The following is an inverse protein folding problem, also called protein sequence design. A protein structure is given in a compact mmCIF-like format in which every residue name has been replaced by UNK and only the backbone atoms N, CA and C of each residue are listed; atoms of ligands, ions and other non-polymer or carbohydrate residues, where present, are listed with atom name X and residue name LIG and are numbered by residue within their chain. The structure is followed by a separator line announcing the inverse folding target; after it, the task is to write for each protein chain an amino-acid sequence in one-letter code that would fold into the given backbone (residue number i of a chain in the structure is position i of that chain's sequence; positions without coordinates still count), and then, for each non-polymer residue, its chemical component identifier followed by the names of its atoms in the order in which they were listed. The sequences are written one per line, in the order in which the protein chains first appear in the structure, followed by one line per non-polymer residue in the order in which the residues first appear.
data_IF_286892163927
#
_entry.id   IF_286892163927
#
_cell.length_a   1.000
_cell.length_b   1.000
_cell.length_c   1.000
_cell.angle_alpha   90.00
_cell.angle_beta   90.00
_cell.angle_gamma   90.00
#
_symmetry.space_group_name_H-M   'P 1'
#
loop_
_entity.id
_entity.type
_entity.pdbx_description
1 polymer ?
#
# COMPACT_ATOMS: atom_id res chain seq x y z
N UNK A 1 -1.93 -19.30 -1.80
CA UNK A 1 -3.20 -18.57 -2.43
C UNK A 1 -3.45 -17.21 -1.63
N UNK A 2 -3.86 -17.16 -0.17
CA UNK A 2 -3.77 -15.80 0.10
C UNK A 2 -2.96 -14.75 -0.05
N UNK A 3 -1.88 -14.91 -0.67
CA UNK A 3 -1.00 -13.23 -1.01
C UNK A 3 -1.66 -12.71 -2.47
N UNK A 4 -2.07 -13.79 -3.83
CA UNK A 4 -2.56 -13.49 -4.36
C UNK A 4 -4.06 -13.05 -4.43
N UNK A 5 -4.86 -13.39 -3.39
CA UNK A 5 -6.17 -12.84 -2.55
C UNK A 5 -6.08 -11.48 -2.22
N UNK A 6 -4.67 -11.29 -1.43
CA UNK A 6 -4.14 -9.84 -0.73
C UNK A 6 -4.32 -9.22 -1.65
N UNK A 7 -3.55 -9.49 -3.09
CA UNK A 7 -3.16 -8.24 -4.12
C UNK A 7 -4.23 -8.05 -4.74
N UNK A 8 -5.62 -8.86 -4.76
CA UNK A 8 -6.88 -8.58 -5.66
C UNK A 8 -7.52 -7.59 -4.38
N UNK A 9 -7.44 -7.68 -3.39
CA UNK A 9 -8.50 -7.05 -2.46
C UNK A 9 -7.71 -5.48 -2.61
N UNK A 10 -6.40 -5.25 -2.77
CA UNK A 10 -5.65 -3.57 -2.06
C UNK A 10 -6.09 -3.14 -3.64
N UNK A 11 -5.85 -3.85 -4.78
CA UNK A 11 -5.88 -3.50 -6.01
C UNK A 11 -7.43 -3.09 -6.67
N UNK A 12 -8.67 -3.66 -6.03
CA UNK A 12 -9.62 -2.96 -5.81
C UNK A 12 -9.91 -2.06 -5.43
N UNK A 13 -9.27 -0.80 -4.68
CA UNK A 13 -9.14 0.20 -4.20
C UNK A 13 -8.61 1.46 -5.48
N UNK A 14 -8.36 0.63 -6.33
CA UNK A 14 -8.09 1.89 -7.47
C UNK A 14 -6.94 2.82 -7.80
N UNK A 15 -6.37 3.02 -6.66
CA UNK A 15 -5.36 4.09 -6.15
C UNK A 15 -4.19 3.50 -6.76
N UNK A 16 -3.70 2.96 -7.70
CA UNK A 16 -2.61 2.93 -8.53
C UNK A 16 -2.67 3.62 -9.32
N UNK A 17 -4.23 3.72 -9.96
CA UNK A 17 -4.27 5.30 -10.81
C UNK A 17 -4.49 6.54 -10.25
N UNK A 18 -3.73 7.13 -9.09
CA UNK A 18 -3.70 8.21 -8.27
C UNK A 18 -2.39 8.66 -9.26
N UNK A 19 -1.87 9.81 -10.24
CA UNK A 19 -0.80 10.55 -10.55
C UNK A 19 -0.11 11.05 -9.40
N UNK A 20 1.12 10.48 -8.86
CA UNK A 20 1.78 11.21 -7.70
C UNK A 20 3.27 11.68 -7.74
N UNK A 21 3.35 11.50 -9.62
CA UNK A 21 5.05 12.22 -9.80
C UNK A 21 5.52 12.91 -9.47
N UNK A 22 4.84 14.00 -8.79
CA UNK A 22 4.88 15.44 -8.90
C UNK A 22 5.07 15.16 -7.10
N UNK A 23 5.18 14.13 -6.84
CA UNK A 23 5.42 14.19 -4.90
C UNK A 23 6.56 13.11 -5.30
N UNK A 24 8.15 13.60 -3.89
CA UNK A 24 9.50 12.90 -3.86
C UNK A 24 8.62 11.37 -3.10
N UNK A 25 9.25 10.07 -3.35
CA UNK A 25 8.89 9.02 -3.34
C UNK A 25 9.71 8.95 -1.50
N UNK A 26 10.38 9.44 -1.26
CA UNK A 26 10.41 10.04 0.21
C UNK A 26 9.59 9.85 1.20
N UNK A 27 8.96 11.04 0.89
CA UNK A 27 7.97 11.92 1.02
C UNK A 27 6.14 11.19 1.29
N UNK A 28 6.39 9.94 0.05
CA UNK A 28 4.83 9.37 0.23
C UNK A 28 5.57 7.91 1.01
N UNK A 29 6.85 7.32 0.99
CA UNK A 29 7.07 6.53 2.06
C UNK A 29 7.07 6.59 3.34
N UNK A 30 7.48 7.67 3.71
CA UNK A 30 7.40 8.43 5.11
C UNK A 30 6.40 8.30 5.33
N UNK A 31 5.08 9.22 5.02
CA UNK A 31 3.80 9.66 4.97
C UNK A 31 2.87 8.30 5.49
N UNK A 32 2.86 7.44 4.36
CA UNK A 32 2.97 5.58 4.63
C UNK A 32 3.22 5.22 5.83
N UNK A 33 4.39 5.17 6.00
CA UNK A 33 4.75 4.64 7.46
C UNK A 33 4.26 5.38 8.21
N UNK A 34 4.13 6.48 8.59
CA UNK A 34 3.34 6.81 9.87
C UNK A 34 1.79 6.59 9.97
N UNK A 35 1.53 6.43 8.85
CA UNK A 35 0.06 5.91 8.56
C UNK A 35 -0.39 4.64 9.09
N UNK A 36 0.54 3.80 8.45
CA UNK A 36 1.10 2.13 8.90
C UNK A 36 0.74 2.08 10.72
N UNK A 37 1.69 2.96 10.99
CA UNK A 37 1.94 2.91 12.97
C UNK A 37 1.19 3.39 13.43
N UNK A 38 -0.15 4.40 13.02
CA UNK A 38 -0.55 5.03 13.30
C UNK A 38 -2.31 3.74 13.69
N UNK A 39 -3.28 4.55 14.82
CA UNK A 39 -4.62 3.80 14.65
C UNK A 39 -4.96 4.34 14.23
N UNK A 40 -6.29 4.02 13.42
CA UNK A 40 -7.38 3.78 12.97
C UNK A 40 -7.72 5.10 12.52
N UNK A 41 -8.73 5.04 14.10
CA UNK A 41 -9.32 6.70 14.83
C UNK A 41 -8.50 7.63 14.79
N UNK A 42 -6.86 7.88 15.11
CA UNK A 42 -6.20 8.84 14.37
C UNK A 42 -6.00 9.00 12.73
N UNK A 43 -6.18 8.01 12.07
CA UNK A 43 -5.79 8.09 10.31
C UNK A 43 -7.58 9.11 10.04
N UNK A 44 -8.99 8.76 10.79
CA UNK A 44 -10.60 8.63 10.92
C UNK A 44 -10.29 10.55 10.88
N UNK A 45 -9.85 10.68 11.99
CA UNK A 45 -9.89 12.02 12.75
C UNK A 45 -9.07 13.49 12.27
N UNK A 46 -8.15 12.87 11.09
CA UNK A 46 -7.13 13.44 10.39
C UNK A 46 -7.67 14.25 9.09
N UNK A 47 -7.76 16.12 9.13
CA UNK A 47 -8.72 16.88 8.42
C UNK A 47 -7.87 16.18 6.74
N UNK A 48 -9.43 16.71 5.86
CA UNK A 48 -8.57 16.55 3.99
C UNK A 48 -7.62 18.16 4.50
N UNK A 49 -7.05 18.11 3.75
CA UNK A 49 -6.83 16.87 2.79
C UNK A 49 -5.67 15.82 3.09
N UNK A 50 -5.29 15.84 4.12
CA UNK A 50 -4.48 15.15 5.20
C UNK A 50 -4.60 13.70 5.25
N UNK A 51 -6.21 13.25 5.37
CA UNK A 51 -6.32 11.88 5.29
C UNK A 51 -6.62 11.36 4.21
N UNK A 52 -7.00 11.99 3.01
CA UNK A 52 -6.95 11.06 1.73
C UNK A 52 -5.05 11.21 1.67
N UNK A 53 -4.60 12.29 1.94
CA UNK A 53 -3.28 11.70 1.32
C UNK A 53 -2.59 10.41 2.25
N UNK A 54 -2.86 10.44 3.81
CA UNK A 54 -2.76 9.51 4.45
C UNK A 54 -3.16 7.82 4.23
N UNK A 55 -4.47 7.95 3.56
CA UNK A 55 -5.17 6.87 3.14
C UNK A 55 -4.39 6.25 1.74
N UNK A 56 -4.59 7.44 0.59
CA UNK A 56 -3.67 7.15 -0.27
C UNK A 56 -2.54 6.24 -0.39
N UNK A 57 -1.36 7.01 0.71
CA UNK A 57 -0.40 6.61 0.76
C UNK A 57 -0.05 4.94 1.16
N UNK A 58 -0.58 5.10 2.64
CA UNK A 58 -0.93 3.50 3.30
C UNK A 58 -0.96 2.38 2.16
N UNK A 59 -2.62 2.48 1.28
CA UNK A 59 -3.39 1.25 0.85
C UNK A 59 -1.94 1.48 -0.55
N UNK A 60 -1.35 2.46 -1.15
CA UNK A 60 -0.39 2.33 -2.26
C UNK A 60 0.67 1.57 -1.67
N UNK A 61 1.06 1.47 -0.65
CA UNK A 61 2.07 0.56 0.27
C UNK A 61 2.16 -0.86 0.14
N UNK A 62 0.82 -0.70 0.83
CA UNK A 62 0.33 -2.14 1.57
C UNK A 62 0.06 -2.65 -0.14
N UNK A 63 -0.39 -2.60 -1.14
CA UNK A 63 -0.34 -2.70 -2.67
C UNK A 63 0.99 -3.35 -3.35
N UNK A 64 1.77 -2.68 -3.13
CA UNK A 64 3.40 -2.90 -3.32
C UNK A 64 3.70 -3.76 -2.89
N UNK A 65 3.15 -4.20 -1.21
CA UNK A 65 3.73 -5.06 -0.33
C UNK A 65 3.45 -6.55 -0.76
N UNK A 66 2.05 -6.35 -1.10
CA UNK A 66 1.16 -7.54 -1.15
C UNK A 66 2.00 -8.06 -2.94
N UNK A 67 2.20 -7.56 -3.50
CA UNK A 67 3.09 -7.53 -5.11
C UNK A 67 4.20 -8.61 -4.53
N UNK A 68 5.18 -8.14 -3.80
CA UNK A 68 6.53 -8.26 -3.74
C UNK A 68 6.26 -9.72 -2.36
N UNK A 69 4.79 -10.20 -1.72
CA UNK A 69 4.89 -10.89 -0.99
C UNK A 69 4.67 -12.07 -2.29
N UNK A 70 4.01 -12.09 -3.12
CA UNK A 70 3.46 -12.72 -4.43
C UNK A 70 4.07 -13.04 -5.16
N UNK A 71 5.65 -12.43 -5.55
CA UNK A 71 6.29 -12.71 -5.89
C UNK A 71 7.32 -13.79 -5.58
N UNK A 72 7.77 -12.99 -4.19
CA UNK A 72 8.24 -14.17 -3.45
C UNK A 72 8.16 -15.28 -3.17
N UNK A 73 6.21 -15.99 -3.12
CA UNK A 73 5.84 -16.89 -3.07
C UNK A 73 6.34 -17.54 -4.37
N UNK A 74 6.31 -16.65 -5.62
CA UNK A 74 6.47 -17.54 -7.46
C UNK A 74 8.08 -18.05 -7.34
N UNK A 75 8.45 -17.05 -6.06
CA UNK A 75 10.37 -17.50 -6.50
C UNK A 75 10.04 -19.13 -5.49
N UNK A 76 9.98 -19.08 -4.84
CA UNK A 76 9.98 -20.05 -3.58
C UNK A 76 9.34 -21.42 -4.72
N UNK A 77 8.17 -21.00 -5.54
CA UNK A 77 7.49 -22.53 -5.98
C UNK A 77 8.01 -23.12 -7.16
N UNK A 78 8.86 -21.88 -7.90
CA UNK A 78 10.27 -22.02 -9.25
C UNK A 78 11.41 -22.82 -8.29
N UNK A 79 11.52 -22.59 -7.29
CA UNK A 79 12.83 -23.21 -6.49
C UNK A 79 12.41 -24.52 -6.21
N UNK A 80 11.64 -24.73 -5.66
CA UNK A 80 11.08 -25.82 -4.96
C UNK A 80 10.45 -27.39 -5.96
N UNK A 81 10.61 -26.49 -7.30
CA UNK A 81 9.79 -27.41 -8.52
C UNK A 81 10.64 -28.03 -9.12
#
# INVERSE_FOLDING_TARGET
MRAMERVEEISAFGLGRVNLSRVPIDRLSTLARYGQLSKAQTIELAPEPRRTALLTTVVRQMAAQAVDDALDLFALLMATG
#
